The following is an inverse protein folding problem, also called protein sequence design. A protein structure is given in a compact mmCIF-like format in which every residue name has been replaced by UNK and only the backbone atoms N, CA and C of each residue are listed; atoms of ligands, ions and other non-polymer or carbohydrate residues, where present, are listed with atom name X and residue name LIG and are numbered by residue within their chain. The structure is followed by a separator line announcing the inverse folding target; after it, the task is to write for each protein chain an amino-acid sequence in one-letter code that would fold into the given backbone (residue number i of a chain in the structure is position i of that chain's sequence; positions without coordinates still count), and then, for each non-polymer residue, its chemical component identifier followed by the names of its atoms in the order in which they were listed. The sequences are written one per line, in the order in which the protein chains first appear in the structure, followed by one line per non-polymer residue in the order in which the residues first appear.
data_IF_539268465685
#
_entry.id   IF_539268465685
#
_cell.length_a   1.000
_cell.length_b   1.000
_cell.length_c   1.000
_cell.angle_alpha   90.00
_cell.angle_beta   90.00
_cell.angle_gamma   90.00
#
_symmetry.space_group_name_H-M   'P 1'
#
loop_
_entity.id
_entity.type
_entity.pdbx_description
1 polymer ?
#
# COMPACT_ATOMS: atom_id res chain seq x y z
N UNK A 1 -0.31 -6.15 -16.64
CA UNK A 1 0.16 -5.37 -15.42
C UNK A 1 -0.91 -4.99 -14.74
N UNK A 2 -0.89 -5.32 -13.60
CA UNK A 2 -1.71 -4.71 -12.12
C UNK A 2 -2.43 -3.54 -12.21
N UNK A 3 -3.21 -3.04 -12.21
CA UNK A 3 -4.10 -1.91 -12.03
C UNK A 3 -4.28 -1.56 -10.58
N UNK A 4 -3.76 -0.58 -9.50
CA UNK A 4 -3.65 -0.53 -8.13
C UNK A 4 -4.18 0.78 -8.35
N UNK A 5 -5.38 1.17 -6.85
CA UNK A 5 -5.61 1.89 -6.47
C UNK A 5 -5.21 2.05 -5.14
N UNK A 6 -4.65 3.59 -4.96
CA UNK A 6 -4.71 3.84 -3.72
C UNK A 6 -5.36 4.90 -2.86
N UNK A 7 -5.86 4.71 -2.13
CA UNK A 7 -6.96 5.95 -1.43
C UNK A 7 -6.00 6.77 -0.14
N UNK A 8 -6.18 7.72 -0.47
CA UNK A 8 -5.53 8.73 -0.21
C UNK A 8 -6.39 10.07 0.57
N UNK A 9 -6.83 10.44 1.71
CA UNK A 9 -7.22 11.85 2.25
C UNK A 9 -5.80 12.79 2.52
N UNK A 10 -5.93 13.92 0.70
CA UNK A 10 -5.11 14.59 0.72
C UNK A 10 -3.79 14.85 -0.43
N UNK A 11 -3.17 15.20 -0.80
CA UNK A 11 -2.27 15.74 -2.10
C UNK A 11 -1.10 15.30 -1.33
N UNK A 12 -0.88 14.83 -0.12
CA UNK A 12 0.48 14.03 0.40
C UNK A 12 1.37 12.89 -0.62
N UNK A 13 1.39 12.93 -1.63
CA UNK A 13 1.92 11.57 -2.57
C UNK A 13 3.17 10.95 -2.12
N UNK A 14 3.46 10.92 -0.30
CA UNK A 14 4.32 10.53 0.01
C UNK A 14 4.47 8.74 -0.07
N UNK A 15 3.27 7.80 0.46
CA UNK A 15 3.07 6.66 -0.49
C UNK A 15 3.32 6.37 -1.79
N UNK A 16 2.95 7.24 -2.72
CA UNK A 16 2.74 6.79 -3.64
C UNK A 16 4.52 6.55 -4.36
N UNK A 17 5.14 7.93 -4.10
CA UNK A 17 7.17 8.30 -3.75
C UNK A 17 7.67 6.95 -3.24
N UNK A 18 7.26 6.33 -1.93
CA UNK A 18 7.56 5.08 -1.42
C UNK A 18 7.84 4.16 -2.45
N UNK A 19 6.26 3.55 -2.77
CA UNK A 19 6.39 2.66 -3.69
C UNK A 19 6.90 2.46 -4.86
N UNK A 20 7.00 3.56 -5.37
CA UNK A 20 7.91 4.03 -6.53
C UNK A 20 9.48 4.09 -6.23
N UNK A 21 10.11 4.25 -5.52
CA UNK A 21 11.29 3.78 -4.71
C UNK A 21 11.53 2.37 -4.69
N UNK A 22 10.54 1.38 -4.15
CA UNK A 22 10.71 0.25 -3.62
C UNK A 22 10.78 -1.10 -5.20
N UNK A 23 10.20 -0.02 -6.09
CA UNK A 23 10.11 -0.63 -7.61
C UNK A 23 11.16 -0.32 -8.45
N UNK A 24 11.35 0.74 -8.03
CA UNK A 24 13.03 1.33 -8.90
C UNK A 24 14.19 0.75 -9.00
N UNK A 25 13.96 -0.21 -8.04
CA UNK A 25 15.13 -1.41 -7.35
C UNK A 25 14.94 -2.84 -7.73
N UNK A 26 13.22 -2.93 -8.49
CA UNK A 26 12.82 -3.82 -9.25
C UNK A 26 13.27 -4.00 -10.94
N UNK A 27 12.83 -5.10 -10.93
CA UNK A 27 12.55 -5.53 -12.84
C UNK A 27 11.13 -5.49 -13.34
N UNK A 28 10.58 -4.57 -12.42
CA UNK A 28 9.17 -4.02 -12.71
C UNK A 28 8.86 -2.64 -13.16
N UNK A 29 8.30 -2.21 -14.76
CA UNK A 29 7.99 -0.95 -14.61
C UNK A 29 6.72 0.01 -13.99
N UNK A 30 6.99 0.55 -13.13
CA UNK A 30 5.63 1.57 -12.78
C UNK A 30 5.38 2.60 -13.12
N UNK A 31 3.87 2.77 -13.78
CA UNK A 31 3.53 4.36 -13.66
C UNK A 31 2.47 4.57 -13.05
N UNK A 32 2.35 6.03 -12.37
CA UNK A 32 2.19 6.20 -11.50
C UNK A 32 1.22 7.70 -11.62
N UNK A 33 0.19 7.71 -11.48
CA UNK A 33 -0.42 8.84 -12.06
C UNK A 33 -1.60 9.50 -10.96
N UNK A 34 -2.37 10.09 -10.80
CA UNK A 34 -3.29 10.94 -9.90
C UNK A 34 -4.80 10.98 -10.17
N UNK A 35 -5.89 10.83 -8.99
CA UNK A 35 -7.01 11.28 -9.78
C UNK A 35 -7.52 12.66 -10.45
N UNK A 36 -6.80 13.75 -9.98
CA UNK A 36 -6.78 14.92 -10.87
C UNK A 36 -5.91 14.99 -11.96
N UNK A 37 -5.08 13.77 -12.57
CA UNK A 37 -4.67 13.98 -14.03
C UNK A 37 -5.88 13.02 -14.67
N UNK A 38 -6.55 12.26 -14.29
CA UNK A 38 -8.01 11.67 -15.07
C UNK A 38 -8.73 12.69 -14.99
N UNK A 39 -9.11 13.96 -14.67
CA UNK A 39 -10.14 14.50 -14.61
C UNK A 39 -10.54 14.49 -16.40
N UNK A 40 -12.03 14.64 -16.54
CA UNK A 40 -12.35 15.03 -18.09
C UNK A 40 -11.91 13.49 -18.86
N UNK A 41 -11.45 12.61 -18.65
CA UNK A 41 -10.85 11.51 -19.53
C UNK A 41 -12.25 10.45 -19.18
N UNK A 42 -12.80 10.73 -20.79
CA UNK A 42 -13.73 9.33 -21.14
C UNK A 42 -13.43 8.05 -20.27
N UNK A 43 -14.57 7.29 -19.77
CA UNK A 43 -14.30 6.07 -19.10
C UNK A 43 -14.31 5.22 -19.87
N UNK A 44 -15.17 5.29 -21.47
CA UNK A 44 -15.02 4.41 -22.37
C UNK A 44 -13.44 4.21 -22.81
N UNK A 45 -12.61 5.28 -22.81
CA UNK A 45 -10.87 5.84 -23.89
C UNK A 45 -10.17 4.60 -22.42
N UNK A 46 -10.45 4.69 -20.97
CA UNK A 46 -9.68 3.71 -20.03
C UNK A 46 -9.36 2.53 -20.83
N UNK A 47 -9.90 1.49 -21.45
CA UNK A 47 -9.02 0.25 -21.75
C UNK A 47 -8.26 1.07 -22.58
N UNK A 48 -8.70 1.35 -23.54
CA UNK A 48 -7.67 1.78 -24.89
C UNK A 48 -6.17 2.67 -24.16
N UNK A 49 -5.95 3.19 -23.13
CA UNK A 49 -5.20 3.85 -22.27
C UNK A 49 -4.35 2.72 -21.42
N UNK A 50 -5.30 2.16 -21.20
CA UNK A 50 -4.43 0.38 -20.61
C UNK A 50 -3.63 -0.15 -21.07
N UNK A 51 -4.43 -0.41 -22.22
CA UNK A 51 -3.76 -1.25 -23.14
C UNK A 51 -2.36 -1.05 -23.67
N UNK A 52 -2.25 0.64 -24.03
CA UNK A 52 -1.17 1.28 -24.81
C UNK A 52 -0.22 1.62 -23.65
N UNK A 53 -0.76 1.25 -21.95
CA UNK A 53 0.57 1.09 -21.15
C UNK A 53 1.44 -0.43 -21.18
N UNK A 54 0.05 -1.33 -21.30
CA UNK A 54 0.41 -2.77 -21.70
C UNK A 54 1.48 -3.21 -22.21
N UNK A 55 1.14 -1.87 -23.54
CA UNK A 55 2.24 -2.48 -24.62
C UNK A 55 3.40 -1.79 -24.70
N UNK A 56 3.97 -0.55 -23.83
CA UNK A 56 4.65 -0.13 -23.42
C UNK A 56 5.85 -0.46 -22.58
N UNK A 57 5.39 -1.93 -22.12
CA UNK A 57 5.87 -2.67 -20.94
C UNK A 57 5.93 -2.14 -19.46
N UNK A 58 4.69 -1.49 -19.39
CA UNK A 58 4.10 -1.11 -17.81
C UNK A 58 3.58 -2.57 -17.38
N UNK A 59 4.54 -2.87 -16.28
CA UNK A 59 4.00 -4.13 -15.31
C UNK A 59 2.85 -3.45 -14.33
N UNK A 60 2.60 -2.25 -13.26
CA UNK A 60 1.97 -1.73 -12.71
C UNK A 60 1.58 -0.12 -12.99
N UNK A 61 0.09 0.05 -12.61
CA UNK A 61 -0.34 1.05 -12.88
C UNK A 61 -0.48 1.50 -11.57
N UNK A 62 -0.48 2.06 -11.06
CA UNK A 62 -0.79 2.87 -9.86
C UNK A 62 -1.35 4.15 -9.93
N UNK A 63 -2.94 4.71 -9.34
CA UNK A 63 -3.82 5.19 -9.37
C UNK A 63 -3.66 5.95 -8.06
N UNK A 64 -3.56 7.07 -7.46
CA UNK A 64 -3.22 7.89 -6.59
C UNK A 64 -4.71 8.68 -6.42
N UNK A 65 -5.98 8.01 -5.64
CA UNK A 65 -7.80 8.52 -5.61
C UNK A 65 -7.31 9.40 -4.27
N UNK A 66 -8.57 10.31 -4.64
CA UNK A 66 -9.14 11.14 -3.44
C UNK A 66 -9.84 10.33 -3.31
N UNK A 67 -10.72 10.63 -2.17
CA UNK A 67 -11.86 9.98 -2.23
C UNK A 67 -13.47 10.49 -3.40
N UNK A 68 -13.18 12.02 -2.57
CA UNK A 68 -14.39 12.95 -3.39
C UNK A 68 -14.33 12.62 -5.06
N UNK A 69 -12.89 12.39 -5.86
CA UNK A 69 -12.77 11.87 -7.20
C UNK A 69 -13.37 10.69 -7.54
N UNK A 70 -13.85 9.63 -7.06
CA UNK A 70 -14.62 8.57 -7.17
C UNK A 70 -15.50 8.63 -7.31
N UNK A 71 -16.38 10.12 -7.51
CA UNK A 71 -17.62 10.51 -7.89
C UNK A 71 -17.64 10.35 -9.36
N UNK A 72 -16.29 10.54 -9.91
CA UNK A 72 -16.46 10.62 -11.45
C UNK A 72 -16.10 9.54 -12.13
N UNK A 73 -16.81 9.53 -13.52
CA UNK A 73 -17.07 8.24 -14.12
C UNK A 73 -16.34 7.68 -14.88
N UNK A 74 -14.73 8.53 -15.01
CA UNK A 74 -13.50 7.78 -15.19
C UNK A 74 -13.34 6.54 -15.04
N UNK A 75 -14.00 6.37 -13.13
CA UNK A 75 -12.92 5.05 -12.73
C UNK A 75 -14.27 4.05 -13.03
N UNK A 76 -15.21 3.91 -13.61
CA UNK A 76 -16.16 3.24 -14.03
C UNK A 76 -15.48 2.03 -14.94
N UNK A 77 -14.44 2.82 -15.69
CA UNK A 77 -13.83 2.48 -17.43
C UNK A 77 -12.05 1.44 -16.31
N UNK A 78 -11.98 1.63 -15.44
CA UNK A 78 -10.96 0.82 -14.08
C UNK A 78 -11.39 -0.48 -13.81
N UNK A 79 -10.80 -1.84 -13.51
CA UNK A 79 -11.08 -2.74 -13.12
C UNK A 79 -9.66 -3.07 -12.22
N UNK A 80 -10.03 -2.82 -11.02
CA UNK A 80 -8.25 -2.84 -9.76
C UNK A 80 -8.06 -3.87 -9.30
N UNK A 81 -7.43 -4.39 -9.48
CA UNK A 81 -6.93 -5.65 -9.33
C UNK A 81 -6.09 -5.53 -7.52
N UNK A 82 -6.16 -4.29 -7.14
CA UNK A 82 -5.61 -4.42 -6.07
C UNK A 82 -6.44 -2.57 -5.16
N UNK A 83 -7.07 -2.49 -3.88
CA UNK A 83 -6.71 -1.14 -3.27
C UNK A 83 -6.57 -0.93 -2.01
N UNK A 84 -5.61 -0.11 -1.94
CA UNK A 84 -5.00 -0.03 -0.67
C UNK A 84 -5.82 0.83 -0.24
N UNK A 85 -6.08 1.01 1.38
CA UNK A 85 -6.74 1.93 1.98
C UNK A 85 -5.23 2.34 3.31
N UNK A 86 -4.98 3.64 3.49
CA UNK A 86 -4.29 4.20 3.58
C UNK A 86 -5.17 4.65 5.14
N UNK A 87 -3.95 4.44 6.46
CA UNK A 87 -4.91 5.02 7.73
C UNK A 87 -5.03 6.25 7.97
N UNK A 88 -5.69 7.05 7.46
CA UNK A 88 -5.75 8.51 7.91
C UNK A 88 -7.28 8.70 9.26
N UNK A 89 -6.58 8.37 10.31
CA UNK A 89 -7.10 8.86 11.64
C UNK A 89 -8.48 9.82 11.92
N UNK A 90 -8.64 10.89 10.50
CA UNK A 90 -9.38 12.32 11.02
C UNK A 90 -10.43 12.32 10.23
N UNK A 91 -10.78 10.60 9.81
CA UNK A 91 -12.27 11.17 8.20
C UNK A 91 -13.07 10.37 8.80
N UNK A 92 -13.47 9.51 9.68
CA UNK A 92 -14.30 9.18 10.26
C UNK A 92 -14.67 9.94 11.47
N UNK A 93 -14.85 11.37 10.98
CA UNK A 93 -16.06 11.67 11.88
C UNK A 93 -17.36 11.90 11.07
N UNK A 94 -18.01 11.33 11.59
CA UNK A 94 -19.98 11.50 11.51
C UNK A 94 -20.01 13.15 11.43
N UNK A 95 -19.71 13.68 10.06
CA UNK A 95 -20.00 14.92 9.48
C UNK A 95 -21.37 14.77 9.15
N UNK A 96 -22.70 15.50 10.41
CA UNK A 96 -23.93 15.52 10.26
C UNK A 96 -24.39 16.28 9.64
N UNK A 97 -23.59 16.90 8.50
CA UNK A 97 -23.46 17.90 7.54
C UNK A 97 -24.21 17.41 5.81
N UNK A 98 -24.31 16.39 5.31
CA UNK A 98 -25.24 16.34 4.21
C UNK A 98 -23.78 16.25 3.10
N UNK A 99 -22.31 15.75 2.78
CA UNK A 99 -21.35 15.27 1.97
C UNK A 99 -21.71 13.90 1.87
N UNK A 100 -21.68 13.45 0.56
CA UNK A 100 -21.65 12.22 -0.04
C UNK A 100 -21.52 11.50 1.62
N UNK A 101 -22.10 10.20 1.51
CA UNK A 101 -21.90 9.43 2.41
C UNK A 101 -20.63 8.67 2.28
N UNK A 102 -19.77 8.59 2.81
CA UNK A 102 -18.04 8.29 2.96
C UNK A 102 -18.05 6.59 2.43
N UNK A 103 -19.32 6.12 3.22
CA UNK A 103 -19.65 4.46 3.05
C UNK A 103 -20.26 3.93 1.61
N UNK A 104 -21.45 4.66 1.20
CA UNK A 104 -21.16 4.76 -0.22
C UNK A 104 -19.71 4.85 -1.52
N UNK A 105 -19.57 6.08 -1.12
CA UNK A 105 -17.60 6.18 -1.80
C UNK A 105 -17.18 5.02 -1.66
N UNK A 106 -16.96 4.09 -0.31
CA UNK A 106 -16.43 3.10 -0.41
C UNK A 106 -16.90 1.96 -0.78
N UNK A 107 -18.23 1.81 -1.13
CA UNK A 107 -19.10 0.63 -1.45
C UNK A 107 -18.79 0.57 -3.21
N UNK A 108 -19.16 1.73 -3.66
CA UNK A 108 -18.36 2.16 -5.07
C UNK A 108 -17.26 1.75 -5.72
N UNK A 109 -16.04 1.90 -5.00
CA UNK A 109 -14.32 1.79 -4.88
C UNK A 109 -14.73 0.14 -4.85
N UNK A 110 -15.69 -0.79 -4.02
CA UNK A 110 -15.18 -2.39 -4.06
C UNK A 110 -16.19 -2.44 -4.98
N UNK A 111 -16.85 -1.93 -5.60
CA UNK A 111 -17.83 -2.39 -7.12
C UNK A 111 -16.77 -1.75 -8.39
N UNK A 112 -15.84 -1.40 -7.91
CA UNK A 112 -14.46 -0.89 -9.08
C UNK A 112 -13.42 -1.85 -8.82
N UNK A 113 -13.21 -3.01 -7.69
CA UNK A 113 -12.55 -3.84 -7.47
C UNK A 113 -13.40 -5.60 -8.08
N UNK A 114 -12.04 -6.05 -8.56
CA UNK A 114 -12.51 -7.67 -9.31
C UNK A 114 -13.04 -8.19 -8.33
N UNK A 115 -13.87 -9.36 -8.68
CA UNK A 115 -14.55 -10.28 -7.56
C UNK A 115 -13.31 -11.07 -6.74
N UNK A 116 -12.27 -10.98 -7.60
CA UNK A 116 -10.87 -11.75 -7.28
C UNK A 116 -9.56 -10.77 -6.76
N UNK A 117 -10.72 -9.28 -6.63
CA UNK A 117 -9.47 -8.58 -6.34
C UNK A 117 -9.12 -8.80 -4.70
N UNK A 118 -7.67 -7.64 -4.57
CA UNK A 118 -7.31 -7.84 -3.08
C UNK A 118 -7.10 -6.54 -2.51
N UNK A 119 -7.91 -6.26 -1.43
CA UNK A 119 -7.72 -5.39 -0.34
C UNK A 119 -6.63 -5.46 0.27
N UNK A 120 -5.98 -3.71 0.41
CA UNK A 120 -4.68 -3.80 1.45
C UNK A 120 -5.33 -3.10 2.49
N UNK A 121 -5.70 -3.03 3.67
CA UNK A 121 -6.28 -2.23 4.54
C UNK A 121 -5.29 -2.77 5.91
N UNK A 122 -5.15 -1.69 6.92
CA UNK A 122 -5.03 -1.04 8.34
C UNK A 122 -5.61 -2.31 9.29
N UNK A 123 -4.83 -3.59 9.98
CA UNK A 123 -5.55 -4.07 10.80
C UNK A 123 -5.95 -3.76 12.08
N UNK A 124 -4.94 -2.20 12.21
CA UNK A 124 -5.01 -1.77 13.54
C UNK A 124 -6.50 -1.11 13.47
N UNK A 125 -7.42 -1.00 12.04
CA UNK A 125 -8.20 0.01 12.14
C UNK A 125 -9.57 -0.33 12.28
N UNK A 126 -10.28 -1.17 13.00
CA UNK A 126 -11.54 -2.55 13.52
C UNK A 126 -12.46 -1.37 12.25
N UNK A 127 -13.13 -0.76 12.06
CA UNK A 127 -14.37 0.28 11.43
C UNK A 127 -14.54 -0.56 10.14
N UNK A 128 -13.03 0.27 9.40
CA UNK A 128 -13.00 -0.58 8.01
C UNK A 128 -13.11 -2.33 7.63
N UNK A 129 -12.79 -3.24 8.34
CA UNK A 129 -12.61 -4.13 8.22
C UNK A 129 -14.20 -4.45 8.16
N UNK A 130 -14.99 -4.13 9.05
CA UNK A 130 -16.35 -4.40 9.37
C UNK A 130 -17.08 -4.18 7.34
N UNK A 131 -16.63 -3.26 6.92
CA UNK A 131 -17.25 -2.74 5.63
C UNK A 131 -17.01 -3.67 4.90
N UNK A 132 -16.18 -4.67 4.71
CA UNK A 132 -15.61 -5.99 3.97
C UNK A 132 -16.05 -7.35 4.39
N UNK A 133 -17.05 -7.52 5.41
CA UNK A 133 -18.35 -8.39 5.76
C UNK A 133 -19.05 -8.81 4.67
N UNK A 134 -18.80 -10.06 4.24
CA UNK A 134 -19.97 -10.86 3.16
C UNK A 134 -19.88 -10.62 2.08
N UNK A 135 -18.23 -9.69 1.63
CA UNK A 135 -17.77 -10.03 0.23
C UNK A 135 -16.40 -10.46 0.01
N UNK A 136 -16.17 -10.95 -1.62
CA UNK A 136 -15.29 -12.32 -1.49
C UNK A 136 -14.15 -11.60 -2.25
N UNK A 137 -13.60 -10.39 -1.67
CA UNK A 137 -11.98 -10.42 -1.94
C UNK A 137 -11.45 -10.54 -0.97
N UNK A 138 -10.00 -11.04 -1.73
CA UNK A 138 -9.07 -11.55 -0.63
C UNK A 138 -8.73 -10.02 -0.21
N UNK A 139 -8.18 -10.34 1.38
CA UNK A 139 -7.69 -9.62 2.27
C UNK A 139 -6.05 -9.82 2.74
N UNK A 140 -5.95 -8.66 2.00
CA UNK A 140 -4.10 -8.43 2.71
C UNK A 140 -3.82 -7.23 3.95
N UNK A 141 -3.47 -7.76 5.04
CA UNK A 141 -3.90 -6.64 6.08
C UNK A 141 -2.37 -6.17 6.91
N UNK A 142 -1.92 -4.86 6.67
CA UNK A 142 -0.79 -4.05 7.62
C UNK A 142 -1.58 -3.95 9.06
N UNK A 143 -0.40 -3.92 10.01
CA UNK A 143 -0.43 -2.99 10.82
C UNK A 143 0.55 -3.50 12.19
N UNK A 144 0.57 -2.90 13.62
CA UNK A 144 1.27 -3.08 14.36
C UNK A 144 0.68 -4.67 15.03
N UNK A 145 -0.58 -4.60 14.92
CA UNK A 145 -1.45 -6.08 15.36
C UNK A 145 -0.91 -7.27 14.59
N UNK A 146 -0.21 -7.95 15.89
CA UNK A 146 -0.38 -9.52 15.24
C UNK A 146 -1.34 -10.17 14.28
N UNK A 147 -2.35 -9.02 14.14
CA UNK A 147 -3.15 -10.45 13.61
C UNK A 147 -2.97 -9.51 12.24
N UNK A 148 -2.31 -8.73 12.05
CA UNK A 148 -1.88 -8.38 10.61
C UNK A 148 -1.26 -9.37 9.67
N UNK A 149 -1.50 -9.35 8.70
CA UNK A 149 -0.19 -9.99 7.56
C UNK A 149 0.96 -9.33 7.37
N UNK A 150 1.15 -8.13 7.29
CA UNK A 150 2.36 -7.57 7.46
C UNK A 150 2.54 -6.48 8.42
N UNK A 151 3.84 -6.77 9.45
CA UNK A 151 3.81 -5.85 10.23
C UNK A 151 5.01 -5.51 10.14
N UNK A 152 5.58 -4.10 10.91
CA UNK A 152 6.86 -3.48 11.66
C UNK A 152 7.21 -4.51 12.51
N UNK A 153 8.56 -5.16 12.24
CA UNK A 153 9.17 -5.60 13.26
C UNK A 153 10.03 -4.36 14.81
N UNK A 154 11.01 -3.76 13.33
CA UNK A 154 11.81 -2.82 13.64
C UNK A 154 11.66 -1.04 12.94
N UNK A 155 11.94 0.11 13.85
CA UNK A 155 11.53 1.04 13.26
C UNK A 155 12.82 1.75 13.52
N UNK A 156 13.69 2.18 12.14
CA UNK A 156 15.29 2.89 12.75
C UNK A 156 14.70 3.97 13.54
N UNK A 157 15.88 4.18 14.74
CA UNK A 157 15.77 4.95 15.59
C UNK A 157 16.49 6.33 15.34
N UNK A 158 16.22 7.30 15.65
CA UNK A 158 16.72 8.86 15.29
C UNK A 158 15.86 9.74 14.10
N UNK A 159 16.85 11.02 14.30
CA UNK A 159 15.68 11.90 13.35
C UNK A 159 15.57 11.20 11.73
N UNK A 160 16.12 10.11 11.07
CA UNK A 160 15.49 10.12 9.68
C UNK A 160 15.61 8.69 9.43
N UNK A 161 14.93 8.14 10.04
CA UNK A 161 14.61 6.63 10.36
C UNK A 161 14.68 5.65 9.21
N UNK A 162 15.59 5.37 8.40
CA UNK A 162 16.38 5.45 7.52
C UNK A 162 15.85 3.87 6.86
N UNK A 163 15.87 3.08 7.83
CA UNK A 163 15.44 1.75 7.94
C UNK A 163 14.30 1.21 8.14
N UNK A 164 13.63 0.38 7.85
CA UNK A 164 12.69 -0.05 8.12
C UNK A 164 12.27 -1.69 8.27
N UNK A 165 12.34 -2.73 9.22
CA UNK A 165 12.30 -4.04 8.72
C UNK A 165 10.60 -4.39 9.06
N UNK A 166 10.20 -5.14 8.10
CA UNK A 166 8.84 -5.49 7.94
C UNK A 166 8.59 -7.08 7.81
N UNK A 167 7.54 -7.03 8.30
CA UNK A 167 7.60 -9.04 8.91
C UNK A 167 5.92 -9.32 8.60
N UNK A 168 6.47 -10.67 7.10
CA UNK A 168 5.20 -11.31 6.53
C UNK A 168 4.76 -12.37 7.57
N UNK A 169 3.91 -11.62 8.38
CA UNK A 169 3.59 -13.37 9.25
C UNK A 169 2.74 -14.30 9.28
N UNK A 170 2.29 -14.38 7.49
CA UNK A 170 1.75 -15.65 7.09
C UNK A 170 1.66 -15.97 5.55
N UNK A 171 2.19 -17.56 5.19
CA UNK A 171 2.36 -17.18 3.78
C UNK A 171 1.37 -16.13 2.78
N UNK A 172 1.92 -15.80 1.82
CA UNK A 172 0.92 -15.11 1.15
C UNK A 172 1.32 -15.52 -0.60
N UNK A 173 0.23 -15.76 -1.57
CA UNK A 173 0.03 -16.12 -2.69
C UNK A 173 -0.25 -14.59 -3.57
N UNK A 174 1.26 -14.27 -4.32
CA UNK A 174 1.31 -12.79 -4.97
C UNK A 174 0.54 -13.21 -6.09
N UNK A 175 0.34 -11.90 -7.05
CA UNK A 175 -0.66 -11.81 -7.88
C UNK A 175 -0.08 -12.79 -9.07
N UNK A 176 0.69 -13.12 -9.17
CA UNK A 176 1.70 -13.80 -10.49
C UNK A 176 1.94 -15.52 -10.11
N UNK A 177 0.78 -15.59 -8.45
CA UNK A 177 1.02 -17.03 -8.11
C UNK A 177 2.09 -17.56 -7.70
N UNK A 178 2.97 -16.81 -7.23
CA UNK A 178 4.03 -17.17 -6.78
C UNK A 178 4.05 -17.57 -5.11
N UNK A 179 4.41 -18.21 -3.82
CA UNK A 179 4.14 -18.32 -2.75
C UNK A 179 5.19 -17.64 -2.24
N UNK A 180 4.96 -16.80 -1.56
CA UNK A 180 6.03 -16.10 -0.04
C UNK A 180 5.77 -16.24 1.15
N UNK A 181 6.76 -17.19 2.08
CA UNK A 181 6.44 -17.67 3.14
C UNK A 181 7.02 -16.69 4.15
N UNK A 182 6.55 -16.87 5.59
CA UNK A 182 6.89 -15.79 6.74
C UNK A 182 8.44 -15.42 6.70
N UNK A 183 8.93 -14.03 6.32
CA UNK A 183 10.16 -13.40 6.48
C UNK A 183 10.04 -12.35 7.01
N UNK A 184 11.24 -11.48 7.39
CA UNK A 184 11.55 -10.38 7.38
C UNK A 184 12.15 -9.21 5.96
N UNK A 185 11.73 -8.22 5.89
CA UNK A 185 12.11 -7.65 4.78
C UNK A 185 12.75 -6.49 5.18
N UNK A 186 13.98 -6.08 4.59
CA UNK A 186 14.45 -4.04 5.17
C UNK A 186 14.04 -3.53 3.65
N UNK A 187 13.25 -2.48 4.30
CA UNK A 187 12.59 -1.27 3.61
C UNK A 187 13.41 0.40 3.80
N UNK A 188 13.84 0.62 2.92
CA UNK A 188 14.93 1.37 2.94
C UNK A 188 14.10 3.20 2.67
N UNK A 189 14.00 4.17 3.62
CA UNK A 189 13.24 4.93 3.45
C UNK A 189 14.17 6.29 3.05
N UNK A 190 14.10 6.79 2.21
CA UNK A 190 14.55 8.29 2.39
C UNK A 190 14.59 9.47 3.76
N UNK A 191 15.33 10.06 3.89
CA UNK A 191 15.46 10.20 5.14
C UNK A 191 14.32 11.39 5.42
N UNK A 192 13.72 11.29 6.60
CA UNK A 192 12.44 12.07 6.94
C UNK A 192 11.05 11.29 7.90
N UNK A 193 10.44 11.79 8.77
CA UNK A 193 9.63 11.11 9.27
C UNK A 193 8.02 10.65 8.67
N UNK A 194 8.83 9.52 7.89
CA UNK A 194 7.80 8.99 7.09
C UNK A 194 6.84 7.76 8.06
N UNK A 195 5.35 8.21 8.03
CA UNK A 195 4.54 7.21 8.95
C UNK A 195 4.87 5.74 8.59
N UNK A 196 4.99 4.93 9.71
CA UNK A 196 5.44 3.83 9.58
C UNK A 196 4.09 3.41 8.61
N UNK A 197 2.75 3.36 9.01
CA UNK A 197 1.42 2.65 8.41
C UNK A 197 1.67 2.62 6.67
N UNK A 198 2.44 3.91 6.46
CA UNK A 198 2.56 4.13 4.97
C UNK A 198 3.49 2.87 5.01
N UNK A 199 4.53 3.28 5.39
CA UNK A 199 5.91 1.42 5.18
C UNK A 199 5.42 0.49 4.74
N UNK A 200 4.52 -0.02 6.03
CA UNK A 200 3.83 -1.69 5.67
C UNK A 200 2.78 -1.46 4.53
N UNK A 201 2.16 -0.45 4.80
CA UNK A 201 1.25 -0.60 3.67
C UNK A 201 1.86 -0.97 1.91
N UNK A 202 2.86 0.73 1.95
CA UNK A 202 3.33 0.07 0.53
C UNK A 202 4.29 -1.73 0.79
N UNK A 203 5.15 -2.07 1.39
CA UNK A 203 5.45 -3.41 1.64
C UNK A 203 4.56 -4.43 1.39
N UNK A 204 3.46 -4.24 2.13
CA UNK A 204 2.32 -5.69 1.97
C UNK A 204 2.41 -5.16 -0.18
N UNK A 205 1.55 -4.16 -0.65
CA UNK A 205 1.60 -4.09 -1.84
C UNK A 205 2.81 -4.66 -2.76
N UNK A 206 4.01 -4.39 -2.15
CA UNK A 206 5.11 -4.81 -3.29
C UNK A 206 5.35 -6.34 -2.99
N UNK A 207 5.11 -6.89 -1.94
CA UNK A 207 4.71 -8.35 -2.02
C UNK A 207 3.58 -9.00 -2.43
N UNK A 208 2.73 -8.12 -2.82
CA UNK A 208 1.38 -8.96 -3.26
C UNK A 208 1.64 -8.75 -4.97
N UNK A 209 2.47 -7.90 -5.50
CA UNK A 209 2.86 -7.25 -6.65
C UNK A 209 3.71 -8.45 -6.91
N UNK A 210 4.38 -9.26 -5.91
CA UNK A 210 5.66 -10.04 -6.17
C UNK A 210 6.83 -9.31 -6.27
N UNK A 211 7.24 -8.17 -5.94
CA UNK A 211 8.64 -7.55 -6.10
C UNK A 211 9.66 -8.35 -5.07
N UNK A 212 10.94 -8.14 -5.63
CA UNK A 212 11.91 -8.58 -4.53
C UNK A 212 12.03 -7.82 -3.78
N UNK A 213 11.23 -8.05 -2.09
CA UNK A 213 12.20 -7.42 -1.36
C UNK A 213 13.59 -8.15 -0.73
N UNK A 214 14.50 -7.25 -0.05
CA UNK A 214 15.95 -7.33 0.32
C UNK A 214 15.74 -8.21 2.04
N UNK A 215 15.90 -9.45 1.67
CA UNK A 215 15.29 -10.12 2.73
C UNK A 215 16.14 -9.53 4.06
N UNK A 216 15.93 -9.26 5.18
CA UNK A 216 16.87 -8.61 6.67
C UNK A 216 17.47 -10.15 7.06
N UNK A 217 18.69 -10.00 6.78
CA UNK A 217 19.74 -10.76 7.38
C UNK A 217 20.55 -10.04 8.95
N UNK A 218 20.50 -10.35 10.05
CA UNK A 218 20.95 -10.11 10.79
C UNK A 218 22.76 -9.75 10.87
N UNK A 219 23.20 -10.64 10.08
CA UNK A 219 24.54 -10.32 9.23
C UNK A 219 24.78 -9.33 8.44
N UNK A 220 23.96 -8.52 8.01
CA UNK A 220 24.10 -7.48 7.44
C UNK A 220 24.16 -6.60 8.23
N UNK A 221 23.88 -6.24 9.45
CA UNK A 221 23.94 -5.24 10.09
C UNK A 221 25.38 -4.14 9.89
N UNK A 222 25.43 -3.11 9.76
CA UNK A 222 27.08 -2.30 10.26
C UNK A 222 27.59 -2.14 11.12
N UNK A 223 28.41 -3.09 12.09
CA UNK A 223 28.87 -2.64 13.14
C UNK A 223 29.05 -1.55 13.44
N UNK A 224 27.85 -0.93 13.62
CA UNK A 224 28.24 0.66 14.25
C UNK A 224 26.73 0.58 15.89
N UNK A 225 26.87 0.23 16.30
CA UNK A 225 26.65 0.52 17.88
C UNK A 225 26.67 -0.38 19.24
N UNK A 226 28.24 -0.72 19.32
CA UNK A 226 28.51 -1.48 20.61
C UNK A 226 28.75 -0.45 21.74
N UNK A 227 27.10 -0.08 21.88
CA UNK A 227 27.38 0.66 23.09
C UNK A 227 27.89 -0.25 24.55
N UNK A 228 29.10 -0.29 24.65
CA UNK A 228 29.43 -0.62 25.86
C UNK A 228 28.95 -0.08 26.98
N UNK A 229 27.94 -0.79 28.00
CA UNK A 229 27.30 -0.14 29.12
C UNK A 229 27.66 -1.42 29.49
N UNK A 230 28.81 -1.31 31.01
CA UNK A 230 28.72 -1.74 32.44
C UNK A 230 29.65 -3.36 32.62
N UNK A 231 30.59 -3.29 33.40
CA UNK A 231 30.63 -3.58 34.43
C UNK A 231 31.80 -2.68 35.59
N UNK A 232 31.37 -2.06 36.21
CA UNK A 232 31.96 -1.64 37.72
C UNK A 232 31.39 -2.90 38.60
N UNK A 233 33.09 -3.51 38.91
CA UNK A 233 32.87 -4.17 40.10
C UNK A 233 34.49 -4.44 40.65
N UNK A 234 34.97 -3.55 41.68
CA UNK A 234 35.93 -3.67 42.21
C UNK A 234 37.22 -3.01 42.27
#
# INVERSE_FOLDING_TARGET
MIIAGIIESGNDCTTLNLISKIFNDSDKKISIITSGSLTGLDYRKVPEYTKELKKNGVDILMIGVKLDDLMHDVFLGFNFDVIIFLNQADEIVEDDTGNVNKKELIEKLFLLTDDKGTVILNADDYERISLLQGKRYSVLTYGFNSKASVTASSIGEGIYRENFICCLQRTLLTKYGSIIEPQEFEIKVSSGSINPYYVMAAAAFAIYSGAILTSYSKDNMPYHAAIKHHSSID
#
